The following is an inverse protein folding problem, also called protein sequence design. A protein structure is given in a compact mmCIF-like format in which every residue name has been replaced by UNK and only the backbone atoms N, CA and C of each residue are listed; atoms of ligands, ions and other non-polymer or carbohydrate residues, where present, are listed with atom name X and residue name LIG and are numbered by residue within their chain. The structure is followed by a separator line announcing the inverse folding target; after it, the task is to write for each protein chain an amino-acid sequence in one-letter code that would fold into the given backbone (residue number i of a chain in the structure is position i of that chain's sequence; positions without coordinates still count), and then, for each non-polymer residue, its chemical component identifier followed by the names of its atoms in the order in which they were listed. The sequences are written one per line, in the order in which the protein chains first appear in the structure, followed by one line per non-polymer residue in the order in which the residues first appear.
data_IF_362045327007
#
_entry.id   IF_362045327007
#
_cell.length_a   1.000
_cell.length_b   1.000
_cell.length_c   1.000
_cell.angle_alpha   90.00
_cell.angle_beta   90.00
_cell.angle_gamma   90.00
#
_symmetry.space_group_name_H-M   'P 1'
#
loop_
_entity.id
_entity.type
_entity.pdbx_description
1 polymer ?
#
# COMPACT_ATOMS: atom_id res chain seq x y z
N UNK A 1 84.58 -7.97 -11.86
CA UNK A 1 83.38 -7.81 -12.99
C UNK A 1 82.82 -8.80 -13.77
N UNK A 2 81.88 -9.60 -13.27
CA UNK A 2 81.17 -10.74 -14.43
C UNK A 2 79.98 -10.66 -14.19
N UNK A 3 79.42 -10.25 -15.93
CA UNK A 3 78.06 -9.97 -16.04
C UNK A 3 77.49 -11.78 -15.97
N UNK A 4 76.22 -11.58 -15.19
CA UNK A 4 75.20 -12.76 -15.46
C UNK A 4 74.25 -12.51 -16.03
N UNK A 5 73.70 -12.96 -17.17
CA UNK A 5 72.48 -13.08 -17.79
C UNK A 5 71.95 -14.01 -17.59
N UNK A 6 70.63 -13.67 -17.65
CA UNK A 6 69.09 -14.60 -17.02
C UNK A 6 68.47 -14.30 -18.57
N UNK A 7 68.31 -16.10 -18.48
CA UNK A 7 67.49 -16.50 -19.92
C UNK A 7 66.21 -16.53 -19.41
N UNK A 8 64.64 -15.97 -19.61
CA UNK A 8 63.79 -16.16 -19.52
C UNK A 8 63.07 -17.58 -20.41
N UNK A 9 62.50 -18.52 -19.79
CA UNK A 9 62.13 -19.53 -20.33
C UNK A 9 60.36 -19.15 -20.53
N UNK A 10 59.79 -18.84 -21.35
CA UNK A 10 58.13 -18.48 -21.80
C UNK A 10 57.67 -19.98 -21.76
N UNK A 11 57.13 -20.23 -21.05
CA UNK A 11 56.15 -21.65 -21.05
C UNK A 11 54.56 -20.90 -21.36
N UNK A 12 54.39 -21.72 -22.48
CA UNK A 12 53.24 -21.26 -23.11
C UNK A 12 52.31 -22.29 -22.70
N UNK A 13 50.97 -22.14 -21.48
CA UNK A 13 50.40 -23.14 -21.15
C UNK A 13 49.13 -23.16 -22.57
N UNK A 14 48.64 -23.75 -23.22
CA UNK A 14 47.52 -23.43 -24.26
C UNK A 14 46.26 -24.13 -22.94
N UNK A 15 45.47 -23.25 -22.66
CA UNK A 15 44.03 -23.87 -21.69
C UNK A 15 43.03 -24.04 -23.22
N UNK A 16 42.24 -25.00 -23.24
CA UNK A 16 41.43 -25.87 -24.41
C UNK A 16 40.54 -25.06 -23.72
N UNK A 17 39.57 -24.14 -24.14
CA UNK A 17 38.60 -24.24 -23.08
C UNK A 17 37.18 -25.14 -24.03
N UNK A 18 36.73 -25.62 -23.64
CA UNK A 18 35.69 -27.02 -24.16
C UNK A 18 34.47 -25.49 -23.75
N UNK A 19 33.78 -25.19 -25.23
CA UNK A 19 32.51 -24.71 -24.86
C UNK A 19 31.69 -25.89 -24.84
N UNK A 20 30.87 -26.40 -23.16
CA UNK A 20 30.06 -26.79 -23.41
C UNK A 20 28.45 -26.17 -23.69
N UNK A 21 27.39 -26.94 -24.24
CA UNK A 21 26.22 -26.45 -25.50
C UNK A 21 25.37 -26.09 -24.12
N UNK A 22 24.98 -24.51 -24.19
CA UNK A 22 24.18 -24.19 -23.18
C UNK A 22 22.93 -24.27 -23.50
N UNK A 23 22.08 -25.33 -23.27
CA UNK A 23 20.78 -24.94 -23.92
C UNK A 23 20.29 -24.30 -24.08
N UNK A 24 19.30 -24.13 -24.90
CA UNK A 24 18.26 -22.48 -24.61
C UNK A 24 17.16 -22.86 -23.76
N UNK A 25 17.13 -21.66 -23.30
CA UNK A 25 16.44 -21.21 -21.97
C UNK A 25 15.12 -21.41 -22.58
N UNK A 26 14.38 -22.74 -22.41
CA UNK A 26 12.84 -23.11 -22.52
C UNK A 26 12.20 -21.49 -21.99
N UNK A 27 11.26 -21.69 -23.40
CA UNK A 27 10.59 -19.66 -22.83
C UNK A 27 9.72 -20.08 -22.08
N UNK A 28 9.21 -19.14 -21.14
CA UNK A 28 7.94 -19.85 -20.06
C UNK A 28 6.43 -19.14 -21.27
N UNK A 29 5.59 -20.87 -20.92
CA UNK A 29 4.52 -20.12 -21.19
C UNK A 29 3.62 -18.79 -21.07
N UNK A 30 3.65 -18.33 -21.89
CA UNK A 30 2.53 -17.10 -21.94
C UNK A 30 1.55 -16.93 -21.04
N UNK A 31 1.71 -16.21 -19.70
CA UNK A 31 0.77 -16.03 -18.45
C UNK A 31 -0.45 -15.75 -19.36
N UNK A 32 -1.83 -16.51 -18.70
CA UNK A 32 -2.88 -16.57 -19.40
C UNK A 32 -3.39 -15.05 -19.10
N UNK A 33 -3.64 -14.07 -19.82
CA UNK A 33 -4.33 -12.66 -20.11
C UNK A 33 -6.02 -13.39 -18.81
N UNK A 34 -5.79 -12.64 -17.86
CA UNK A 34 -6.74 -12.44 -16.97
C UNK A 34 -7.71 -12.02 -17.86
N UNK A 35 -9.19 -12.48 -18.02
CA UNK A 35 -10.10 -11.69 -18.37
C UNK A 35 -10.25 -10.59 -17.89
N UNK A 36 -10.11 -9.47 -18.67
CA UNK A 36 -10.72 -7.96 -17.92
C UNK A 36 -11.58 -8.16 -17.17
N UNK A 37 -11.83 -8.73 -15.19
CA UNK A 37 -12.92 -8.72 -15.01
C UNK A 37 -13.11 -7.40 -15.01
N UNK A 38 -14.02 -6.75 -14.52
CA UNK A 38 -14.58 -5.41 -14.83
C UNK A 38 -14.81 -5.09 -12.87
N UNK A 39 -13.25 -4.23 -12.55
CA UNK A 39 -13.75 -3.67 -11.70
C UNK A 39 -14.83 -3.83 -10.65
N UNK A 40 -15.61 -4.36 -9.50
CA UNK A 40 -16.76 -4.06 -9.03
C UNK A 40 -16.53 -3.05 -8.06
N UNK A 41 -16.79 -1.66 -7.58
CA UNK A 41 -16.86 -1.12 -6.59
C UNK A 41 -18.19 -0.98 -5.73
N UNK A 42 -18.23 -0.72 -4.43
CA UNK A 42 -18.97 -0.75 -3.23
C UNK A 42 -19.97 0.38 -4.53
N UNK A 43 -19.72 1.36 -5.09
CA UNK A 43 -20.93 2.30 -5.51
C UNK A 43 -21.79 1.52 -6.39
N UNK A 44 -21.24 1.07 -7.13
CA UNK A 44 -21.42 0.09 -8.56
C UNK A 44 -22.58 -1.32 -8.00
N UNK A 45 -22.66 -1.13 -7.04
CA UNK A 45 -23.45 -2.13 -5.66
C UNK A 45 -24.47 -0.89 -4.94
N UNK A 46 -24.80 -0.03 -4.94
CA UNK A 46 -25.51 1.01 -4.83
C UNK A 46 -25.01 1.55 -3.39
N UNK A 47 -24.27 1.43 -2.53
CA UNK A 47 -23.73 1.83 -1.61
C UNK A 47 -23.21 2.97 -1.19
N UNK A 48 -24.23 4.45 -0.95
CA UNK A 48 -24.29 5.61 -0.26
C UNK A 48 -22.66 5.61 0.13
N UNK A 49 -22.38 6.70 -0.36
CA UNK A 49 -21.08 7.55 0.48
C UNK A 49 -20.88 8.78 0.62
N UNK A 50 -20.62 9.66 1.19
CA UNK A 50 -20.41 10.91 1.83
C UNK A 50 -19.55 11.50 0.44
N UNK A 51 -19.28 12.62 0.41
CA UNK A 51 -18.83 13.65 -0.42
C UNK A 51 -18.40 13.43 -1.83
N UNK A 52 -17.54 13.98 -2.79
CA UNK A 52 -17.70 14.29 -4.12
C UNK A 52 -16.03 13.23 -3.87
N UNK A 53 -16.35 11.90 -5.25
CA UNK A 53 -15.29 11.45 -5.62
C UNK A 53 -14.34 12.42 -6.15
N UNK A 54 -12.95 12.12 -6.47
CA UNK A 54 -12.12 12.34 -7.73
C UNK A 54 -12.04 11.13 -9.10
N UNK A 55 -11.63 11.69 -10.20
CA UNK A 55 -12.26 11.25 -11.23
C UNK A 55 -12.34 9.57 -11.24
N UNK A 56 -11.14 8.73 -10.65
CA UNK A 56 -10.88 7.48 -10.32
C UNK A 56 -11.23 7.10 -9.54
N UNK A 57 -11.86 7.78 -8.18
CA UNK A 57 -11.84 7.53 -6.86
C UNK A 57 -10.93 6.81 -6.12
N UNK A 58 -9.53 7.27 -6.41
CA UNK A 58 -8.41 6.67 -6.19
C UNK A 58 -7.50 7.52 -5.34
N UNK A 59 -6.33 6.93 -4.83
CA UNK A 59 -5.37 7.33 -4.35
C UNK A 59 -4.44 8.28 -5.19
N UNK A 60 -4.24 7.50 -6.73
CA UNK A 60 -4.10 7.71 -7.77
C UNK A 60 -4.64 9.30 -8.52
N UNK A 61 -5.95 9.62 -8.26
CA UNK A 61 -6.66 11.28 -8.23
C UNK A 61 -5.78 12.15 -7.53
N UNK A 62 -4.77 12.05 -6.97
CA UNK A 62 -3.51 12.76 -6.10
C UNK A 62 -2.38 12.77 -7.09
N UNK A 63 -2.09 13.82 -7.76
CA UNK A 63 -1.44 14.05 -9.10
C UNK A 63 0.20 13.78 -8.52
N UNK A 64 1.07 12.68 -9.20
CA UNK A 64 2.56 12.51 -9.57
C UNK A 64 2.11 11.39 -8.35
N UNK A 65 1.09 10.51 -7.86
CA UNK A 65 1.14 9.08 -6.90
C UNK A 65 0.79 8.17 -8.40
N UNK A 66 1.84 6.89 -7.97
CA UNK A 66 1.78 5.85 -8.63
C UNK A 66 1.95 4.89 -7.78
N UNK A 67 1.39 3.80 -7.81
CA UNK A 67 0.79 2.72 -7.66
C UNK A 67 1.38 0.94 -8.13
N UNK A 68 2.13 0.34 -7.60
CA UNK A 68 2.24 -0.72 -8.43
C UNK A 68 2.60 -1.99 -7.49
N UNK A 69 2.09 -3.35 -7.85
CA UNK A 69 1.71 -4.41 -7.32
C UNK A 69 2.78 -5.36 -8.00
N UNK A 70 3.00 -6.73 -6.83
CA UNK A 70 3.41 -7.86 -7.45
C UNK A 70 2.46 -9.10 -6.44
N UNK A 71 1.79 -10.11 -6.97
CA UNK A 71 1.04 -11.03 -6.44
C UNK A 71 1.45 -11.99 -6.24
N UNK A 72 1.58 -12.91 -5.05
CA UNK A 72 2.22 -14.16 -5.42
C UNK A 72 1.40 -15.12 -4.56
N UNK A 73 0.94 -15.93 -5.88
CA UNK A 73 -0.01 -17.10 -5.71
C UNK A 73 0.19 -18.21 -6.11
N UNK A 74 0.84 -19.21 -5.22
CA UNK A 74 1.22 -20.63 -5.24
C UNK A 74 0.57 -21.70 -4.55
N UNK A 75 0.27 -23.10 -5.01
CA UNK A 75 0.55 -24.08 -4.03
C UNK A 75 -1.22 -24.20 -3.77
N UNK A 76 -1.19 -25.79 -3.42
CA UNK A 76 -2.35 -25.89 -2.63
C UNK A 76 -2.61 -26.86 -1.87
N UNK A 77 -3.59 -26.85 -0.76
CA UNK A 77 -3.72 -28.45 0.30
C UNK A 77 -2.63 -27.78 1.58
N UNK A 78 -2.01 -29.03 2.31
CA UNK A 78 -1.16 -28.59 3.17
C UNK A 78 -0.08 -27.87 3.24
N UNK A 79 -0.07 -27.20 4.76
CA UNK A 79 1.28 -26.58 4.68
C UNK A 79 2.21 -27.08 5.05
N UNK A 80 3.50 -27.00 4.28
CA UNK A 80 4.81 -27.11 3.69
C UNK A 80 5.80 -26.01 4.03
N UNK A 81 6.19 -25.66 5.01
CA UNK A 81 6.76 -24.57 5.35
C UNK A 81 8.26 -24.61 4.20
N UNK A 82 8.21 -23.33 3.62
CA UNK A 82 9.09 -23.04 2.32
C UNK A 82 8.80 -23.19 0.87
N UNK A 83 7.53 -23.98 0.68
CA UNK A 83 7.24 -24.31 -0.19
C UNK A 83 5.52 -23.77 -0.36
N UNK A 84 4.73 -23.74 0.47
CA UNK A 84 3.46 -22.94 0.77
C UNK A 84 2.48 -23.95 0.96
N UNK A 85 0.91 -23.38 0.57
CA UNK A 85 0.40 -22.71 -0.39
C UNK A 85 1.01 -21.05 0.13
N UNK A 86 1.09 -20.52 -1.26
CA UNK A 86 1.69 -19.07 -0.76
C UNK A 86 0.00 -18.30 -1.57
N UNK A 87 0.43 -17.39 -0.84
CA UNK A 87 -1.26 -16.08 -0.69
C UNK A 87 -0.54 -15.22 -0.23
N UNK A 88 0.75 -14.33 -1.09
CA UNK A 88 0.86 -12.79 -0.34
C UNK A 88 1.73 -11.64 -1.91
N UNK A 89 2.10 -10.83 -1.48
CA UNK A 89 2.73 -10.13 -2.37
C UNK A 89 3.17 -8.63 -1.81
N UNK A 90 3.10 -7.70 -2.68
CA UNK A 90 4.22 -6.69 -2.27
C UNK A 90 3.39 -5.44 -2.98
N UNK A 91 2.97 -3.93 -2.58
CA UNK A 91 2.30 -2.99 -3.02
C UNK A 91 3.36 -1.70 -2.62
N UNK A 92 4.05 -1.02 -3.57
CA UNK A 92 4.18 0.13 -3.98
C UNK A 92 3.88 1.12 -4.08
N UNK A 93 3.45 2.21 -3.21
CA UNK A 93 3.34 3.41 -3.73
C UNK A 93 4.70 4.78 -3.55
N UNK A 94 4.77 5.13 -4.58
CA UNK A 94 5.35 6.42 -5.24
C UNK A 94 5.09 8.08 -5.05
N UNK A 95 5.05 8.48 -3.80
CA UNK A 95 4.53 9.57 -3.85
C UNK A 95 4.25 10.97 -4.78
N UNK A 96 5.38 10.78 -5.29
CA UNK A 96 5.76 11.98 -6.76
C UNK A 96 6.47 11.11 -8.00
N UNK A 97 5.80 10.18 -8.22
CA UNK A 97 6.14 8.98 -9.19
C UNK A 97 7.63 8.89 -10.07
N UNK A 98 8.29 8.42 -11.00
CA UNK A 98 9.48 7.87 -11.12
C UNK A 98 10.43 9.23 -11.58
N UNK A 99 9.74 9.94 -12.10
CA UNK A 99 10.69 11.04 -12.50
C UNK A 99 10.81 12.34 -11.20
N UNK A 100 10.41 11.68 -10.06
CA UNK A 100 10.57 12.85 -9.01
C UNK A 100 11.34 12.26 -7.87
N UNK A 101 11.55 10.76 -7.99
CA UNK A 101 12.29 9.75 -6.63
C UNK A 101 13.08 10.61 -5.47
N UNK A 102 14.21 11.97 -6.08
CA UNK A 102 15.10 12.12 -5.20
C UNK A 102 14.24 13.63 -4.85
N UNK A 103 12.46 13.95 -4.76
CA UNK A 103 12.22 15.23 -3.78
C UNK A 103 11.49 15.26 -3.14
N UNK A 104 11.77 15.04 -1.83
CA UNK A 104 10.86 13.94 -0.54
C UNK A 104 9.42 14.96 -0.64
N UNK A 105 8.55 14.49 -0.11
CA UNK A 105 7.19 14.99 0.38
C UNK A 105 6.94 15.12 1.51
N UNK A 106 6.55 16.29 2.19
CA UNK A 106 6.29 16.44 3.81
C UNK A 106 5.16 15.63 4.13
N UNK A 107 5.62 14.85 5.32
CA UNK A 107 4.70 13.49 5.60
C UNK A 107 4.64 14.01 7.77
N UNK A 108 3.76 12.71 7.57
CA UNK A 108 3.25 13.18 9.07
C UNK A 108 2.77 11.34 9.36
N UNK A 109 2.87 10.88 10.53
CA UNK A 109 2.81 9.10 10.53
C UNK A 109 1.74 9.47 12.34
N UNK A 110 1.20 8.38 12.35
CA UNK A 110 0.03 8.40 13.37
C UNK A 110 -0.10 6.84 13.36
N UNK A 111 0.38 6.40 14.62
CA UNK A 111 -0.16 4.81 15.46
C UNK A 111 -1.29 4.73 16.18
N UNK A 112 -2.48 4.56 15.88
CA UNK A 112 -3.50 3.97 16.84
C UNK A 112 -3.27 3.15 17.50
N UNK A 113 -3.09 1.56 16.80
CA UNK A 113 -2.50 0.38 17.75
C UNK A 113 -1.47 0.06 17.07
N UNK A 114 -0.29 -0.49 18.08
CA UNK A 114 1.11 -0.49 17.70
C UNK A 114 1.54 -2.04 17.72
N UNK A 115 0.63 -3.27 17.67
CA UNK A 115 0.70 -4.61 17.48
C UNK A 115 1.22 -4.56 15.53
N UNK A 116 2.20 -3.93 15.23
CA UNK A 116 2.32 -4.03 13.72
C UNK A 116 3.95 -3.11 13.64
N UNK A 117 4.32 -3.24 12.41
CA UNK A 117 5.92 -2.58 12.06
C UNK A 117 5.47 -1.66 10.72
N UNK A 118 5.97 -0.49 11.07
CA UNK A 118 5.87 0.49 9.47
C UNK A 118 7.58 1.32 10.34
N UNK A 119 8.26 0.93 9.48
CA UNK A 119 10.03 1.24 9.62
C UNK A 119 10.03 3.15 8.95
N UNK A 120 11.25 3.66 9.03
CA UNK A 120 11.51 4.40 8.98
C UNK A 120 10.67 5.74 9.46
N UNK A 121 9.62 5.27 9.95
CA UNK A 121 8.62 6.43 11.09
C UNK A 121 9.03 7.37 11.83
N UNK A 122 10.31 7.21 12.54
CA UNK A 122 11.15 7.65 13.70
C UNK A 122 11.88 9.47 12.71
N UNK A 123 12.14 8.88 11.86
CA UNK A 123 12.79 10.15 10.75
C UNK A 123 11.89 10.82 9.65
N UNK A 124 10.62 10.48 9.57
CA UNK A 124 9.43 11.01 9.17
C UNK A 124 8.98 11.93 10.36
N UNK A 125 8.48 11.30 11.31
CA UNK A 125 8.44 12.24 12.55
C UNK A 125 9.41 13.36 12.98
N UNK A 126 10.97 13.28 13.05
CA UNK A 126 11.91 14.12 13.22
C UNK A 126 12.00 15.42 12.32
N UNK A 127 12.11 14.80 10.42
CA UNK A 127 12.58 15.45 9.42
C UNK A 127 11.21 16.34 9.15
N UNK A 128 10.00 15.87 9.39
CA UNK A 128 8.98 15.55 8.82
C UNK A 128 8.84 15.41 7.26
N UNK A 129 9.43 14.44 6.78
CA UNK A 129 9.66 14.23 5.28
C UNK A 129 9.78 12.95 5.09
N UNK A 130 8.63 12.00 3.87
CA UNK A 130 8.97 10.97 3.33
C UNK A 130 9.96 10.88 2.08
N UNK A 131 11.35 10.21 2.62
CA UNK A 131 12.09 10.33 1.32
C UNK A 131 12.07 9.11 0.88
N UNK A 132 11.51 9.34 -0.55
CA UNK A 132 11.15 7.59 -1.13
C UNK A 132 9.88 7.01 -1.08
N UNK A 133 9.63 6.02 -2.03
CA UNK A 133 8.40 5.14 -1.86
C UNK A 133 7.56 4.48 -0.34
N UNK A 134 6.82 4.01 -0.48
CA UNK A 134 6.32 3.33 0.76
C UNK A 134 5.51 2.17 0.10
N UNK A 135 6.60 0.95 1.03
CA UNK A 135 6.17 -0.19 0.45
C UNK A 135 5.26 -1.00 1.71
N UNK A 136 4.44 -2.00 0.66
CA UNK A 136 3.12 -2.78 1.81
C UNK A 136 3.08 -3.94 1.72
N UNK A 137 3.32 -4.94 2.80
CA UNK A 137 4.02 -6.41 2.90
C UNK A 137 3.42 -7.20 3.48
N UNK A 138 3.65 -8.39 3.96
CA UNK A 138 3.57 -9.14 5.27
C UNK A 138 4.46 -9.08 6.33
N UNK A 139 4.17 -9.43 7.49
CA UNK A 139 4.85 -9.08 9.00
C UNK A 139 6.19 -9.77 8.73
N UNK A 140 6.13 -11.03 8.11
CA UNK A 140 7.69 -11.35 7.97
C UNK A 140 8.61 -11.08 6.53
N UNK A 141 8.14 -10.42 5.94
CA UNK A 141 8.98 -9.76 4.71
C UNK A 141 9.29 -8.42 4.59
N UNK A 142 8.84 -7.50 5.84
CA UNK A 142 9.46 -6.18 5.97
C UNK A 142 11.07 -5.97 5.89
N UNK A 143 11.74 -7.25 6.58
CA UNK A 143 12.97 -6.91 6.73
C UNK A 143 13.67 -6.61 4.64
N UNK A 144 13.17 -8.17 4.19
CA UNK A 144 13.86 -8.22 2.85
C UNK A 144 13.06 -7.12 1.74
N UNK A 145 11.71 -6.56 2.22
CA UNK A 145 11.40 -5.62 1.51
C UNK A 145 12.31 -4.12 1.91
N UNK A 146 12.79 -4.09 3.05
CA UNK A 146 13.31 -2.86 3.53
C UNK A 146 14.87 -2.55 2.41
N UNK A 147 15.31 -3.97 2.47
CA UNK A 147 16.62 -3.78 1.63
C UNK A 147 16.72 -4.08 0.56
N UNK A 148 15.74 -4.28 -0.45
CA UNK A 148 15.20 -4.60 -1.94
C UNK A 148 15.05 -3.13 -1.95
N UNK A 149 13.91 -1.88 -1.15
CA UNK A 149 13.57 -0.67 -1.49
C UNK A 149 15.25 0.38 -1.53
N UNK A 150 16.31 -0.35 -0.78
CA UNK A 150 17.13 0.60 -0.59
C UNK A 150 18.20 0.25 -1.83
N UNK A 151 18.28 -0.82 -2.22
CA UNK A 151 18.96 -1.33 -3.18
C UNK A 151 18.54 -0.89 -4.90
N UNK A 152 16.98 -1.41 -4.51
CA UNK A 152 16.09 -0.34 -5.90
C UNK A 152 16.66 0.91 -6.06
N UNK A 153 16.59 2.19 -4.97
CA UNK A 153 17.18 3.47 -5.15
C UNK A 153 18.60 3.42 -5.20
N UNK A 154 19.88 3.02 -5.11
CA UNK A 154 20.85 2.33 -5.75
C UNK A 154 20.89 2.63 -7.12
N UNK A 155 19.97 2.04 -8.09
CA UNK A 155 20.09 1.64 -8.89
C UNK A 155 19.20 2.74 -9.85
N UNK A 156 18.49 3.09 -9.40
CA UNK A 156 17.80 4.21 -10.21
C UNK A 156 18.39 5.61 -9.50
N UNK A 157 19.17 6.12 -9.15
CA UNK A 157 19.89 7.61 -9.28
C UNK A 157 19.39 8.23 -7.63
N UNK A 158 20.18 7.35 -6.46
CA UNK A 158 20.64 8.24 -5.55
C UNK A 158 21.42 8.89 -5.77
N UNK A 159 20.82 10.17 -5.05
CA UNK A 159 21.35 11.50 -5.49
C UNK A 159 23.35 12.04 -4.97
N UNK A 160 23.89 10.70 -4.18
CA UNK A 160 24.65 11.01 -3.91
C UNK A 160 26.00 10.54 -4.25
N UNK A 161 26.38 11.26 -5.32
CA UNK A 161 27.90 10.70 -6.07
C UNK A 161 29.30 10.39 -5.44
N UNK A 162 29.13 10.39 -4.07
CA UNK A 162 30.33 10.25 -3.01
C UNK A 162 30.45 9.01 -2.68
N UNK A 163 29.16 8.41 -2.61
CA UNK A 163 28.93 6.74 -2.20
C UNK A 163 28.47 6.75 -0.75
N UNK A 164 28.29 8.09 -0.33
CA UNK A 164 27.95 7.98 0.93
C UNK A 164 25.97 8.10 1.04
N UNK A 165 25.26 7.94 0.22
CA UNK A 165 23.92 7.59 0.41
C UNK A 165 23.30 7.13 0.98
N UNK A 166 22.43 6.84 1.76
CA UNK A 166 21.48 6.44 2.93
C UNK A 166 20.18 6.85 2.73
N UNK A 167 19.67 5.78 3.16
CA UNK A 167 17.77 5.47 3.13
C UNK A 167 17.44 4.89 4.14
N UNK A 168 16.27 5.45 4.81
CA UNK A 168 15.83 4.78 6.13
C UNK A 168 14.09 4.68 5.37
N UNK A 169 13.58 3.63 4.50
CA UNK A 169 12.34 3.72 3.67
C UNK A 169 11.21 2.72 4.87
N UNK A 170 10.23 3.43 4.18
CA UNK A 170 9.34 3.65 4.85
C UNK A 170 8.28 1.84 4.33
N UNK A 171 8.39 0.74 5.26
CA UNK A 171 8.05 0.03 4.69
C UNK A 171 7.11 -0.78 5.70
N UNK A 172 5.45 -1.09 5.46
CA UNK A 172 4.96 -1.48 6.72
C UNK A 172 3.96 -3.30 5.95
N UNK A 173 3.38 -3.12 7.27
CA UNK A 173 3.03 -4.73 6.88
C UNK A 173 1.48 -5.35 7.30
N UNK A 174 0.73 -6.09 7.02
CA UNK A 174 -0.64 -6.49 7.61
C UNK A 174 0.10 -8.08 7.95
N UNK A 175 -0.22 -9.15 8.59
CA UNK A 175 -0.28 -10.28 8.90
C UNK A 175 -0.83 -11.45 7.91
N UNK A 176 -0.50 -12.25 7.33
CA UNK A 176 -1.53 -13.48 6.30
C UNK A 176 -1.04 -14.46 6.49
N UNK A 177 -0.57 -14.79 7.59
CA UNK A 177 -0.31 -16.48 7.89
C UNK A 177 -1.67 -17.21 8.37
N UNK A 178 -2.74 -16.87 8.19
CA UNK A 178 -3.99 -17.96 8.11
C UNK A 178 -4.11 -17.88 6.65
N UNK A 179 -4.30 -17.70 5.47
CA UNK A 179 -4.06 -18.33 4.33
C UNK A 179 -2.57 -18.32 3.67
N UNK A 180 -1.66 -17.79 3.61
CA UNK A 180 0.10 -18.04 3.49
C UNK A 180 0.95 -18.78 4.39
N UNK A 181 1.61 -19.59 3.86
CA UNK A 181 2.74 -19.77 4.60
C UNK A 181 3.92 -18.67 4.70
N UNK A 182 3.60 -17.89 5.72
CA UNK A 182 4.14 -16.62 6.17
C UNK A 182 6.03 -17.08 6.59
N UNK A 183 5.77 -18.18 7.11
CA UNK A 183 7.55 -18.34 7.60
C UNK A 183 8.26 -19.30 6.54
N UNK A 184 7.49 -19.05 5.52
CA UNK A 184 8.58 -19.71 3.91
C UNK A 184 8.91 -18.44 3.40
N UNK A 185 9.10 -17.61 3.71
CA UNK A 185 10.03 -16.39 3.36
C UNK A 185 9.79 -15.84 1.82
N UNK A 186 9.17 -16.02 1.46
CA UNK A 186 8.63 -16.34 0.05
C UNK A 186 8.70 -14.67 -1.04
N UNK A 187 8.55 -13.94 -0.51
CA UNK A 187 8.97 -12.33 -0.76
C UNK A 187 10.49 -12.16 -0.92
N UNK A 188 10.75 -12.18 -2.42
CA UNK A 188 11.90 -11.85 -2.83
C UNK A 188 12.40 -10.26 -2.74
N UNK A 189 13.46 -10.00 -3.22
CA UNK A 189 14.23 -8.42 -3.20
C UNK A 189 13.31 -7.77 -4.71
N UNK A 190 13.52 -9.48 -5.90
CA UNK A 190 13.26 -8.95 -6.72
C UNK A 190 10.94 -8.75 -7.04
N UNK A 191 10.86 -9.21 -6.67
CA UNK A 191 9.12 -9.09 -6.19
C UNK A 191 9.08 -7.22 -5.81
N UNK A 192 9.85 -6.64 -4.93
CA UNK A 192 10.14 -5.58 -4.47
C UNK A 192 10.39 -4.86 -5.46
N UNK A 193 10.93 -4.91 -6.34
CA UNK A 193 11.64 -4.32 -7.62
C UNK A 193 10.41 -4.19 -8.56
N UNK A 194 9.94 -5.47 -8.85
CA UNK A 194 8.87 -5.40 -9.41
C UNK A 194 7.60 -4.30 -9.39
N UNK A 195 7.09 -4.35 -7.83
CA UNK A 195 6.14 -3.53 -7.83
C UNK A 195 6.62 -2.35 -7.68
N UNK A 196 7.37 -1.93 -7.83
CA UNK A 196 8.14 -0.16 -7.88
C UNK A 196 8.12 -0.16 -9.24
N UNK A 197 8.94 -1.02 -10.04
CA UNK A 197 9.12 -0.53 -11.30
C UNK A 197 7.45 -0.08 -12.63
N UNK A 198 6.67 -1.09 -11.95
CA UNK A 198 5.42 -1.22 -12.75
C UNK A 198 4.49 -0.31 -11.83
N UNK A 199 4.74 0.15 -11.14
CA UNK A 199 4.01 1.62 -10.15
C UNK A 199 3.92 2.37 -11.78
N UNK A 200 2.44 2.93 -10.94
CA UNK A 200 1.88 3.69 -12.32
C UNK A 200 0.48 4.92 -11.48
N UNK A 201 0.38 5.80 -12.22
CA UNK A 201 -0.95 6.47 -12.29
C UNK A 201 -2.13 5.82 -12.70
N UNK A 202 -3.27 6.76 -12.76
CA UNK A 202 -4.41 6.26 -12.99
C UNK A 202 -5.39 5.05 -12.48
N UNK A 203 -6.08 4.31 -13.46
CA UNK A 203 -6.75 3.18 -12.47
C UNK A 203 -5.84 1.94 -11.97
N UNK A 204 -6.01 2.00 -10.83
CA UNK A 204 -5.38 0.70 -10.16
C UNK A 204 -6.35 -0.79 -9.65
N UNK A 205 -5.39 -1.66 -9.48
CA UNK A 205 -6.23 -2.79 -8.90
C UNK A 205 -6.91 -2.08 -7.17
N UNK A 206 -8.25 -3.16 -6.99
CA UNK A 206 -8.35 -3.43 -5.46
C UNK A 206 -7.99 -4.82 -4.93
N UNK A 207 -8.76 -5.37 -3.81
CA UNK A 207 -8.75 -6.18 -3.23
C UNK A 207 -7.72 -7.55 -3.22
N UNK A 208 -7.75 -8.67 -3.72
CA UNK A 208 -6.40 -9.38 -3.22
C UNK A 208 -5.57 -9.01 -4.51
N UNK A 209 -4.40 -7.74 -4.23
CA UNK A 209 -3.74 -7.68 -4.97
C UNK A 209 -2.34 -7.49 -4.12
N UNK A 210 -0.77 -7.61 -4.82
CA UNK A 210 0.08 -7.50 -4.38
C UNK A 210 0.00 -7.74 -2.45
N UNK A 211 0.48 -6.90 -1.77
CA UNK A 211 0.28 -6.72 -0.26
C UNK A 211 -0.97 -7.44 0.55
N UNK A 212 -2.44 -6.86 -0.28
CA UNK A 212 -3.63 -7.38 0.01
C UNK A 212 -3.75 -8.73 -0.37
N UNK A 213 -3.20 -9.77 -0.87
CA UNK A 213 -3.72 -10.74 -1.58
C UNK A 213 -3.93 -12.00 -0.48
N UNK A 214 -3.25 -11.81 1.07
CA UNK A 214 -3.64 -13.20 1.98
C UNK A 214 -4.40 -12.35 2.88
N UNK A 215 -4.95 -11.23 3.55
CA UNK A 215 -5.85 -10.57 3.93
C UNK A 215 -7.04 -10.47 4.15
N UNK A 216 -7.68 -10.82 5.23
CA UNK A 216 -9.22 -10.90 5.85
C UNK A 216 -9.54 -9.60 6.72
N UNK A 217 -10.46 -8.95 6.02
CA UNK A 217 -11.34 -8.22 6.37
C UNK A 217 -12.47 -8.57 7.30
N UNK A 218 -13.07 -8.00 8.37
CA UNK A 218 -14.39 -8.41 9.14
C UNK A 218 -14.21 -9.95 8.61
N UNK A 219 -13.46 -10.60 8.43
CA UNK A 219 -13.80 -12.12 8.51
C UNK A 219 -14.47 -12.45 7.17
N UNK A 220 -14.16 -11.33 6.47
CA UNK A 220 -14.27 -11.86 4.67
C UNK A 220 -13.06 -11.51 4.32
N UNK A 221 -13.15 -12.06 2.80
CA UNK A 221 -12.01 -11.43 2.00
C UNK A 221 -11.60 -9.98 1.80
N UNK A 222 -10.51 -9.89 2.35
CA UNK A 222 -9.76 -8.36 2.83
C UNK A 222 -8.86 -8.31 1.59
N UNK A 223 -8.35 -7.22 1.80
CA UNK A 223 -7.37 -6.83 1.04
C UNK A 223 -6.82 -5.41 0.54
N UNK A 224 -6.38 -4.52 -0.56
CA UNK A 224 -6.32 -3.38 -1.00
C UNK A 224 -7.70 -2.91 -1.54
N UNK A 225 -7.36 -1.74 -0.87
CA UNK A 225 -9.00 -0.78 -1.33
C UNK A 225 -8.33 1.32 -1.19
N UNK A 226 -9.05 1.14 -2.17
CA UNK A 226 -8.65 3.28 -2.40
C UNK A 226 -10.25 4.24 -2.64
N UNK A 227 -9.96 5.16 -2.25
CA UNK A 227 -10.66 6.02 -2.84
C UNK A 227 -10.39 7.60 -2.21
N UNK A 228 -11.23 8.51 -2.75
CA UNK A 228 -10.35 9.93 -3.17
C UNK A 228 -11.75 10.71 -2.76
N UNK A 229 -11.29 11.66 -2.15
CA UNK A 229 -12.61 13.23 -2.29
C UNK A 229 -11.87 14.78 -2.52
N UNK A 230 -12.63 15.11 -3.30
CA UNK A 230 -12.74 16.65 -3.95
C UNK A 230 -13.29 17.18 -2.82
N UNK A 231 -11.98 18.06 -2.44
CA UNK A 231 -12.25 19.35 -1.09
C UNK A 231 -11.96 20.73 -1.87
N UNK A 232 -13.06 21.56 -1.31
CA UNK A 232 -13.41 22.67 -1.68
C UNK A 232 -13.44 23.60 -0.94
N UNK A 233 -12.19 24.28 -0.78
CA UNK A 233 -11.96 25.20 0.51
C UNK A 233 -12.24 26.80 0.24
N UNK A 234 -12.34 27.35 0.53
CA UNK A 234 -12.58 28.90 0.47
C UNK A 234 -12.63 29.84 1.76
N UNK A 235 -12.20 31.13 1.71
CA UNK A 235 -12.40 31.94 3.08
C UNK A 235 -13.13 32.46 3.30
N UNK A 236 -13.90 32.48 2.34
CA UNK A 236 -15.54 33.05 2.58
C UNK A 236 -16.24 33.15 1.56
N UNK A 237 -17.93 33.27 1.59
CA UNK A 237 -19.14 32.71 0.58
C UNK A 237 -18.25 33.21 -0.30
N UNK A 238 -17.81 34.81 -0.62
CA UNK A 238 -17.98 35.11 -1.80
C UNK A 238 -16.08 35.27 -2.22
N UNK A 239 -15.68 34.42 -1.61
CA UNK A 239 -14.53 33.89 -2.72
C UNK A 239 -14.41 33.00 -3.10
N UNK A 240 -13.89 32.48 -4.44
CA UNK A 240 -14.06 31.57 -5.38
C UNK A 240 -13.67 30.06 -4.38
N UNK A 241 -13.90 28.53 -4.25
CA UNK A 241 -13.47 27.92 -3.55
C UNK A 241 -12.02 27.23 -4.47
N UNK A 242 -11.21 26.90 -3.85
CA UNK A 242 -9.80 26.31 -4.31
C UNK A 242 -9.91 25.10 -3.59
N UNK A 243 -9.97 23.86 -4.65
CA UNK A 243 -9.94 22.42 -5.01
C UNK A 243 -8.93 21.46 -4.90
N UNK A 244 -8.85 20.85 -3.81
CA UNK A 244 -7.77 19.70 -3.95
C UNK A 244 -8.13 18.59 -3.79
N UNK A 245 -7.68 17.57 -4.07
CA UNK A 245 -7.93 16.10 -3.64
C UNK A 245 -7.01 15.23 -2.05
N UNK A 246 -8.09 14.81 -1.62
CA UNK A 246 -7.34 13.50 -0.79
C UNK A 246 -7.54 12.02 -1.07
N UNK A 247 -6.60 11.32 -1.58
CA UNK A 247 -6.64 10.22 -1.53
C UNK A 247 -6.37 9.29 -0.27
N UNK A 248 -7.01 8.20 -0.54
CA UNK A 248 -6.28 7.14 0.64
C UNK A 248 -6.66 5.90 -0.02
N UNK A 249 -5.74 5.00 0.52
CA UNK A 249 -5.22 3.68 0.20
C UNK A 249 -5.22 3.04 1.26
N UNK A 250 -5.20 1.74 1.30
CA UNK A 250 -5.20 1.12 2.81
C UNK A 250 -5.21 -0.33 2.06
N UNK A 251 -4.20 -1.22 3.06
CA UNK A 251 -4.20 -2.61 3.13
C UNK A 251 -4.68 -2.82 4.40
N UNK A 252 -6.35 -3.86 4.07
CA UNK A 252 -7.10 -3.95 5.13
C UNK A 252 -6.89 -5.54 5.44
N UNK A 253 -6.82 -5.63 6.76
CA UNK A 253 -6.72 -7.04 7.67
C UNK A 253 -6.99 -6.78 8.89
N UNK A 254 -8.55 -6.71 9.61
CA UNK A 254 -9.00 -6.55 10.43
C UNK A 254 -10.13 -6.24 10.81
N UNK A 255 -10.92 -6.35 12.05
CA UNK A 255 -12.13 -6.64 12.47
C UNK A 255 -12.92 -7.90 13.08
N UNK A 256 -13.60 -8.54 13.25
CA UNK A 256 -14.98 -9.15 13.79
C UNK A 256 -15.77 -9.00 12.81
N UNK A 257 -16.62 -10.22 12.12
CA UNK A 257 -17.71 -10.46 11.10
C UNK A 257 -19.07 -9.77 11.97
N UNK A 258 -19.15 -9.43 12.97
CA UNK A 258 -20.24 -9.03 13.82
C UNK A 258 -20.29 -7.37 14.18
N UNK A 259 -18.56 -7.04 13.59
CA UNK A 259 -18.67 -5.30 13.71
C UNK A 259 -19.15 -4.94 12.40
N UNK A 260 -19.05 -5.35 11.41
CA UNK A 260 -19.01 -4.84 9.99
C UNK A 260 -20.19 -4.04 9.91
N UNK A 261 -19.91 -2.67 9.66
CA UNK A 261 -21.13 -1.50 9.50
C UNK A 261 -20.88 -0.99 8.10
N UNK A 262 -21.68 -1.13 6.73
CA UNK A 262 -21.79 -0.40 5.85
C UNK A 262 -22.85 0.46 5.75
N UNK A 263 -22.13 1.61 5.22
CA UNK A 263 -23.47 3.08 5.05
C UNK A 263 -24.39 2.82 6.40
N UNK A 264 -23.78 2.68 7.63
CA UNK A 264 -25.12 2.46 8.98
C UNK A 264 -25.29 1.38 8.70
N UNK A 265 -25.60 0.13 7.83
CA UNK A 265 -26.38 -1.51 8.11
C UNK A 265 -25.35 -2.17 8.87
N UNK A 266 -26.06 -3.25 9.52
CA UNK A 266 -25.14 -3.44 10.16
C UNK A 266 -25.12 -5.07 9.77
N UNK A 267 -24.54 -4.87 8.22
CA UNK A 267 -24.18 -5.90 7.38
C UNK A 267 -23.77 -7.21 8.08
N UNK A 268 -22.86 -7.30 8.46
CA UNK A 268 -22.13 -8.40 9.48
C UNK A 268 -22.88 -9.04 10.49
N UNK A 269 -24.14 -8.48 11.09
CA UNK A 269 -24.84 -9.16 12.11
C UNK A 269 -25.66 -10.24 10.75
N UNK A 270 -25.86 -9.78 9.47
CA UNK A 270 -27.46 -10.09 8.73
C UNK A 270 -26.71 -11.11 7.80
N UNK A 271 -24.77 -10.91 7.80
CA UNK A 271 -24.34 -12.18 7.20
C UNK A 271 -23.60 -12.75 8.17
N UNK A 272 -23.87 -13.28 8.99
CA UNK A 272 -22.86 -13.85 10.00
C UNK A 272 -21.99 -15.32 9.52
N UNK A 273 -20.91 -15.49 10.51
CA UNK A 273 -19.87 -16.43 10.02
C UNK A 273 -18.80 -16.20 11.16
N UNK A 274 -17.60 -16.69 11.15
CA UNK A 274 -17.01 -16.66 12.01
C UNK A 274 -15.64 -17.77 11.76
N UNK A 275 -14.25 -16.90 11.46
CA UNK A 275 -12.86 -17.15 11.00
C UNK A 275 -11.99 -17.41 12.02
N UNK A 276 -12.05 -16.50 13.02
CA UNK A 276 -10.99 -16.64 13.82
C UNK A 276 -12.10 -16.62 15.18
N UNK A 277 -11.34 -17.12 16.46
CA UNK A 277 -11.47 -17.14 17.94
C UNK A 277 -11.42 -15.72 18.56
N UNK A 278 -10.44 -15.12 17.87
CA UNK A 278 -10.17 -13.66 18.78
C UNK A 278 -9.61 -12.79 17.56
N UNK A 279 -9.64 -11.70 17.58
CA UNK A 279 -9.63 -10.52 16.90
C UNK A 279 -7.79 -10.66 16.31
N UNK A 280 -7.55 -10.62 14.65
CA UNK A 280 -6.34 -10.89 14.68
C UNK A 280 -6.27 -10.28 13.60
N UNK A 281 -5.13 -9.08 13.07
CA UNK A 281 -5.45 -7.99 11.96
C UNK A 281 -4.59 -7.09 12.10
N UNK A 282 -4.66 -6.75 11.22
CA UNK A 282 -3.98 -4.78 10.74
C UNK A 282 -4.27 -4.06 9.83
N UNK A 283 -4.46 -2.41 9.73
CA UNK A 283 -4.63 -1.92 9.06
C UNK A 283 -2.83 -0.74 8.51
N UNK A 284 -2.99 -0.70 7.74
CA UNK A 284 -2.52 -0.06 7.03
C UNK A 284 -2.54 1.33 6.08
N UNK A 285 -2.69 2.57 6.13
CA UNK A 285 -3.39 3.35 5.65
C UNK A 285 -2.49 4.75 5.01
N UNK A 286 -2.05 5.09 3.74
CA UNK A 286 -1.90 6.05 3.07
C UNK A 286 -2.53 7.21 2.71
N UNK A 287 -2.46 8.20 3.04
CA UNK A 287 -3.13 9.33 3.12
C UNK A 287 -2.50 10.11 2.24
N UNK A 288 -3.03 10.67 0.96
CA UNK A 288 -2.00 10.90 -0.26
C UNK A 288 -2.85 12.93 -0.45
N UNK A 289 -2.53 13.90 -0.16
CA UNK A 289 -2.81 14.88 -0.50
C UNK A 289 -2.20 16.22 -1.57
N UNK A 290 -2.88 16.74 -2.52
CA UNK A 290 -2.29 18.02 -3.53
C UNK A 290 -2.16 19.03 -2.35
N UNK A 291 -2.91 19.35 -1.21
CA UNK A 291 -2.97 20.34 -0.64
C UNK A 291 -1.78 20.80 0.07
N UNK A 292 -1.41 22.17 -0.04
CA UNK A 292 0.51 22.22 1.17
C UNK A 292 -0.33 22.17 2.57
N UNK A 293 0.06 21.49 2.88
CA UNK A 293 0.27 20.73 4.15
C UNK A 293 1.53 20.71 4.86
N UNK A 294 1.45 21.06 5.63
CA UNK A 294 2.92 21.27 6.71
C UNK A 294 2.87 19.76 7.45
N UNK A 295 3.87 18.90 8.39
CA UNK A 295 4.48 17.83 8.72
C UNK A 295 2.93 17.65 9.57
N UNK A 296 3.22 18.15 10.70
CA UNK A 296 1.92 18.62 12.00
C UNK A 296 0.66 18.21 11.55
N UNK A 297 0.57 19.10 10.31
CA UNK A 297 -0.53 19.29 9.64
C UNK A 297 -1.17 17.15 8.79
N UNK A 298 -0.34 17.31 8.52
CA UNK A 298 -0.44 15.72 7.94
C UNK A 298 -0.84 14.79 8.90
N UNK A 299 0.29 14.65 9.76
CA UNK A 299 -0.23 13.74 10.93
C UNK A 299 -2.08 14.26 11.43
N UNK A 300 -2.23 14.66 11.87
CA UNK A 300 -3.56 15.64 11.92
C UNK A 300 -4.34 14.58 10.75
N UNK A 301 -3.97 14.53 9.54
CA UNK A 301 -5.10 14.00 8.44
C UNK A 301 -4.61 12.59 8.94
N UNK A 302 -3.43 11.84 9.37
CA UNK A 302 -3.51 10.29 9.75
C UNK A 302 -4.42 10.21 10.78
N UNK A 303 -4.29 10.67 11.53
CA UNK A 303 -5.14 10.36 12.67
C UNK A 303 -6.62 10.10 12.34
N UNK A 304 -7.07 11.06 11.45
CA UNK A 304 -8.52 10.58 11.05
C UNK A 304 -8.77 9.66 10.21
N UNK A 305 -7.97 8.66 9.62
CA UNK A 305 -8.31 7.53 9.31
C UNK A 305 -8.93 6.84 10.52
N UNK A 306 -8.66 6.54 11.80
CA UNK A 306 -9.37 6.30 12.65
C UNK A 306 -10.60 6.36 13.10
N UNK A 307 -11.64 7.44 12.57
CA UNK A 307 -12.47 7.98 12.50
C UNK A 307 -13.30 7.01 10.82
N UNK A 308 -12.54 7.04 10.07
CA UNK A 308 -13.37 6.51 8.52
C UNK A 308 -13.23 5.24 8.85
N UNK A 309 -12.29 4.17 9.69
CA UNK A 309 -11.97 1.96 10.45
C UNK A 309 -13.08 2.84 11.00
N UNK A 310 -13.58 3.47 12.34
CA UNK A 310 -14.66 2.97 13.35
C UNK A 310 -15.75 3.67 12.69
N UNK A 311 -16.11 4.29 11.26
CA UNK A 311 -17.86 4.03 10.33
C UNK A 311 -17.68 2.64 10.16
N UNK A 312 -16.90 1.85 9.94
CA UNK A 312 -17.14 0.36 9.08
C UNK A 312 -17.23 -0.88 10.30
N UNK A 313 -17.41 0.03 11.29
CA UNK A 313 -17.45 -0.90 12.80
C UNK A 313 -16.29 -1.45 13.64
N UNK A 314 -15.48 -1.50 12.98
CA UNK A 314 -13.95 -2.06 14.29
C UNK A 314 -13.91 -1.12 15.19
N UNK A 315 -13.71 -1.23 16.05
CA UNK A 315 -12.91 -1.01 17.63
C UNK A 315 -11.39 -0.90 17.76
N UNK A 316 -10.51 -1.29 16.65
CA UNK A 316 -8.99 -1.72 16.73
C UNK A 316 -8.89 -2.47 17.57
N UNK A 317 -9.09 -3.92 17.92
CA UNK A 317 -9.04 -4.83 18.78
C UNK A 317 -7.32 -4.89 19.14
N UNK A 318 -6.99 -5.09 20.13
CA UNK A 318 -5.93 -5.54 20.77
C UNK A 318 -4.30 -6.21 19.88
N UNK A 319 -5.11 -7.09 19.15
CA UNK A 319 -4.25 -7.89 17.91
C UNK A 319 -4.28 -7.07 16.72
N UNK A 320 -4.70 -5.96 17.11
CA UNK A 320 -4.53 -5.09 15.56
C UNK A 320 -2.97 -4.01 15.61
N UNK A 321 -2.41 -4.40 14.05
CA UNK A 321 -1.49 -3.26 14.25
C UNK A 321 -1.99 -1.86 13.29
N UNK A 322 -2.49 -0.70 13.70
CA UNK A 322 -3.23 -0.22 12.85
C UNK A 322 -2.20 1.23 12.81
N UNK A 323 -1.43 1.60 11.87
CA UNK A 323 -0.22 2.24 11.52
C UNK A 323 -1.04 3.20 10.18
N UNK A 324 -0.53 4.26 10.30
CA UNK A 324 -1.45 5.68 9.14
C UNK A 324 -0.05 6.58 8.60
N UNK A 325 -0.03 6.76 7.61
CA UNK A 325 0.69 7.81 7.08
C UNK A 325 0.28 8.68 6.45
N UNK A 326 0.54 9.77 7.01
CA UNK A 326 -0.38 10.63 5.73
C UNK A 326 1.25 12.03 4.57
N UNK A 327 0.90 12.09 3.65
CA UNK A 327 2.10 13.01 2.88
C UNK A 327 1.52 14.21 1.52
N UNK A 328 1.79 15.02 1.01
CA UNK A 328 1.52 15.95 0.14
C UNK A 328 2.59 16.28 -0.83
N UNK A 329 1.42 16.23 -2.07
CA UNK A 329 2.44 16.56 -3.22
C UNK A 329 2.73 17.83 -3.57
N UNK A 330 2.43 18.81 -2.42
CA UNK A 330 2.44 20.39 -2.69
C UNK A 330 4.22 20.45 -2.85
N UNK A 331 4.50 21.73 -2.67
CA UNK A 331 5.89 22.33 -2.36
C UNK A 331 7.21 21.33 -3.12
N UNK A 332 7.10 21.45 -4.15
CA UNK A 332 8.32 20.38 -4.53
C UNK A 332 9.25 21.49 -4.39
N UNK A 333 10.46 20.57 -4.55
CA UNK A 333 11.87 21.10 -4.11
C UNK A 333 12.17 21.87 -2.96
N UNK A 334 11.28 21.23 -1.88
CA UNK A 334 11.86 22.38 -0.24
C UNK A 334 12.50 21.82 0.31
N UNK A 335 12.96 20.34 0.15
CA UNK A 335 14.25 19.84 0.64
C UNK A 335 15.22 19.93 0.04
N UNK A 336 15.45 20.67 -1.48
CA UNK A 336 16.96 20.93 -2.57
C UNK A 336 17.70 21.86 -1.44
N UNK A 337 18.80 21.03 -0.57
CA UNK A 337 19.81 21.91 -0.42
C UNK A 337 21.15 23.39 -0.50
N UNK A 338 20.91 23.45 -1.70
CA UNK A 338 21.33 24.30 -2.97
C UNK A 338 20.56 26.33 -2.89
N UNK A 339 19.89 26.00 -1.88
CA UNK A 339 18.83 27.32 -1.56
C UNK A 339 18.54 27.31 0.25
N UNK A 340 19.35 28.25 0.74
CA UNK A 340 19.31 28.46 2.04
C UNK A 340 18.10 28.49 2.63
N UNK A 341 17.19 29.25 2.38
CA UNK A 341 16.03 29.19 2.77
C UNK A 341 14.69 28.84 1.26
N UNK A 342 13.77 28.29 1.65
CA UNK A 342 12.17 27.56 0.66
C UNK A 342 11.36 28.52 0.76
N UNK A 343 10.46 29.02 0.14
CA UNK A 343 9.11 29.73 0.14
C UNK A 343 8.16 28.32 -0.13
N UNK A 344 7.31 28.18 0.77
CA UNK A 344 6.16 26.82 0.93
C UNK A 344 4.93 28.00 1.16
N UNK A 345 4.11 26.94 0.15
CA UNK A 345 2.82 27.47 0.46
C UNK A 345 2.05 26.50 1.95
N UNK A 346 1.01 26.93 2.75
CA UNK A 346 0.59 25.71 3.49
C UNK A 346 -0.86 26.39 3.72
N UNK A 347 -1.85 25.71 4.21
CA UNK A 347 -3.41 25.95 4.68
C UNK A 347 -3.74 26.41 5.96
N UNK A 348 -4.12 27.41 6.19
CA UNK A 348 -4.27 28.07 7.82
C UNK A 348 -5.00 27.11 8.04
N UNK A 349 -4.69 26.61 9.57
CA UNK A 349 -5.54 25.77 10.45
C UNK A 349 -6.78 25.51 10.70
N UNK A 350 -7.34 26.90 10.42
CA UNK A 350 -8.67 27.13 10.61
C UNK A 350 -9.67 26.58 9.46
N UNK A 351 -8.57 26.05 8.04
CA UNK A 351 -9.42 25.77 6.65
C UNK A 351 -9.13 24.65 6.72
N UNK A 352 -9.00 23.66 7.54
CA UNK A 352 -8.16 22.22 7.81
C UNK A 352 -9.70 20.89 7.63
N UNK A 353 -11.02 21.79 8.31
CA UNK A 353 -12.14 20.61 8.76
C UNK A 353 -12.56 20.28 7.20
N UNK A 354 -12.31 20.39 5.87
CA UNK A 354 -12.96 19.54 5.41
C UNK A 354 -12.19 18.91 4.24
N UNK A 355 -10.64 19.22 4.61
CA UNK A 355 -9.92 17.68 4.53
C UNK A 355 -9.84 16.68 5.58
N UNK A 356 -10.17 16.81 6.89
CA UNK A 356 -10.37 15.99 7.47
C UNK A 356 -11.92 14.80 7.60
N UNK A 357 -12.49 15.63 6.91
CA UNK A 357 -14.07 15.30 6.44
C UNK A 357 -13.63 14.66 5.27
N UNK A 358 -12.56 14.87 4.41
CA UNK A 358 -12.57 14.00 3.21
C UNK A 358 -11.28 12.84 3.30
N UNK A 359 -10.90 13.21 4.39
CA UNK A 359 -9.78 11.71 5.00
C UNK A 359 -11.15 10.65 5.60
N UNK A 360 -12.03 10.98 6.30
CA UNK A 360 -13.28 9.79 6.75
C UNK A 360 -13.99 9.52 6.09
N UNK A 361 -14.66 10.03 5.12
CA UNK A 361 -15.22 9.47 3.90
C UNK A 361 -14.44 8.86 3.14
N UNK A 362 -13.19 9.39 2.75
CA UNK A 362 -12.02 7.91 1.82
C UNK A 362 -11.99 7.12 2.27
N UNK A 363 -11.63 7.12 3.97
CA UNK A 363 -10.84 5.83 4.77
C UNK A 363 -12.44 5.06 4.31
N UNK A 364 -13.43 5.17 4.72
CA UNK A 364 -14.56 4.32 4.93
C UNK A 364 -15.00 3.78 3.49
N UNK A 365 -15.28 4.21 2.95
CA UNK A 365 -15.10 3.99 1.10
C UNK A 365 -13.91 2.92 0.39
N UNK A 366 -12.64 3.60 1.26
CA UNK A 366 -11.68 2.51 0.76
C UNK A 366 -11.77 1.11 1.43
N UNK A 367 -12.41 0.88 2.45
CA UNK A 367 -12.44 0.03 3.62
C UNK A 367 -13.55 -1.19 2.81
N UNK A 368 -14.57 -0.15 2.31
CA UNK A 368 -15.75 -1.05 2.01
C UNK A 368 -15.23 -1.59 0.45
N UNK A 369 -14.68 -0.75 -0.71
CA UNK A 369 -14.03 -1.43 -1.65
C UNK A 369 -13.20 -2.99 -1.91
N UNK A 370 -12.24 -2.66 -0.56
CA UNK A 370 -10.90 -3.49 -0.51
C UNK A 370 -12.12 -4.99 0.13
N UNK A 371 -13.22 -5.15 0.76
CA UNK A 371 -13.93 -6.03 0.60
C UNK A 371 -15.02 -6.56 -0.51
N UNK A 372 -15.58 -5.43 -1.28
CA UNK A 372 -16.10 -5.62 -2.38
C UNK A 372 -15.85 -6.21 -4.12
N UNK A 373 -14.05 -5.80 -4.11
CA UNK A 373 -13.57 -6.05 -5.47
C UNK A 373 -12.46 -7.51 -5.01
N UNK A 374 -13.40 -8.04 -4.45
CA UNK A 374 -12.63 -9.40 -4.29
C UNK A 374 -13.17 -10.70 -4.26
N UNK A 375 -12.80 -11.90 -4.37
CA UNK A 375 -13.15 -13.37 -4.82
C UNK A 375 -12.57 -14.38 -3.47
N UNK A 376 -13.31 -15.07 -3.11
CA UNK A 376 -13.33 -16.69 -1.74
C UNK A 376 -12.00 -16.59 -2.87
N UNK A 377 -11.23 -16.98 -1.43
CA UNK A 377 -9.54 -17.80 -1.08
C UNK A 377 -9.29 -18.72 -0.36
N UNK A 378 -8.82 -19.87 -0.80
CA UNK A 378 -8.38 -21.17 -0.26
C UNK A 378 -6.82 -20.45 -0.04
N UNK A 379 -6.72 -21.39 1.02
CA UNK A 379 -4.95 -21.04 1.22
C UNK A 379 -4.30 -22.15 1.89
N UNK A 380 -3.25 -22.34 2.87
CA UNK A 380 -2.35 -22.92 3.54
C UNK A 380 -3.96 -24.39 4.51
N UNK A 381 -3.46 -25.18 4.41
CA UNK A 381 -4.20 -26.48 4.94
C UNK A 381 -5.93 -26.51 4.97
N UNK A 382 -6.12 -25.88 3.21
CA UNK A 382 -7.29 -25.48 3.05
C UNK A 382 -7.98 -24.58 3.88
N UNK A 383 -7.74 -23.78 4.23
CA UNK A 383 -8.28 -22.56 5.03
C UNK A 383 -8.87 -21.93 3.99
N UNK A 384 -10.54 -21.74 4.16
CA UNK A 384 -10.95 -21.02 3.07
C UNK A 384 -11.52 -19.61 3.53
N UNK A 385 -11.63 -18.93 2.84
CA UNK A 385 -12.42 -17.20 3.29
C UNK A 385 -13.12 -17.08 2.30
N UNK A 386 -14.45 -16.31 2.47
CA UNK A 386 -15.55 -16.08 1.94
C UNK A 386 -15.20 -14.45 1.36
N UNK A 387 -15.56 -14.57 0.20
CA UNK A 387 -15.71 -12.95 -0.12
C UNK A 387 -17.20 -12.09 0.37
N UNK A 388 -17.02 -11.22 0.60
CA UNK A 388 -18.67 -10.95 0.64
C UNK A 388 -19.71 -10.83 -0.31
N UNK A 389 -20.53 -11.24 -0.34
CA UNK A 389 -21.24 -11.72 -1.31
C UNK A 389 -22.50 -10.44 -1.55
N UNK A 390 -22.07 -9.85 -2.62
CA UNK A 390 -22.81 -9.02 -3.80
C UNK A 390 -23.91 -8.61 -3.81
N UNK A 391 -24.56 -9.64 -3.39
CA UNK A 391 -26.09 -9.60 -4.00
C UNK A 391 -26.87 -9.49 -2.74
N UNK A 392 -25.79 -9.93 -1.62
CA UNK A 392 -26.67 -10.09 -0.06
C UNK A 392 -26.32 -8.65 0.69
N UNK A 393 -25.12 -7.57 -0.02
CA UNK A 393 -24.86 -6.56 0.67
C UNK A 393 -26.01 -5.58 -0.31
N UNK A 394 -26.11 -5.56 -1.64
CA UNK A 394 -27.32 -4.74 -2.51
C UNK A 394 -28.56 -5.05 -2.08
N UNK A 395 -29.37 -6.18 -1.50
CA UNK A 395 -30.17 -6.38 -0.85
C UNK A 395 -30.12 -5.47 0.84
N UNK A 396 -29.43 -5.79 1.63
CA UNK A 396 -29.64 -5.26 2.59
C UNK A 396 -29.51 -3.68 2.44
N UNK A 397 -28.96 -2.81 1.88
CA UNK A 397 -28.77 -1.46 1.60
C UNK A 397 -29.72 -1.06 1.17
N UNK A 398 -30.26 -2.01 -0.07
CA UNK A 398 -31.79 -1.05 -0.75
C UNK A 398 -32.97 -1.45 0.68
N UNK A 399 -32.84 -2.23 0.92
CA UNK A 399 -33.89 -2.39 2.09
C UNK A 399 -33.41 -1.53 3.03
N UNK A 400 -32.37 -1.45 3.93
CA UNK A 400 -32.14 -0.03 4.49
C UNK A 400 -32.57 1.97 4.10
N UNK A 401 -32.56 1.78 2.56
CA UNK A 401 -32.86 2.73 2.34
C UNK A 401 -35.02 2.93 1.96
N UNK A 402 -35.20 1.53 1.83
CA UNK A 402 -36.80 1.56 1.71
C UNK A 402 -37.85 1.98 3.29
N UNK A 403 -36.66 1.61 4.42
CA UNK A 403 -37.24 2.12 5.83
C UNK A 403 -37.03 3.88 6.20
N UNK A 404 -36.44 4.76 5.44
CA UNK A 404 -35.78 5.99 5.87
C UNK A 404 -36.81 6.92 4.93
#
# INVERSE_FOLDING_TARGET
MQKRTFALLTLTVLFGLELSGREPIKSLPPVKQRAETKIVRARDLGVPFDGTPGKLNSITDVPGVEVGYTTLISGEGKLDVGKGPVRTGVTAIIPRGHDSLNDPVYAGYFSLNGNGEMTGTAWVDESGFLEGPIVITNTHSVGVARDAVIAWRIKHGAPDTTGYWWSLPVVAETWDGWLNDINGFHVKPEDVFHALDTAHGGVIEEGSVGGGTGMICYEFKGGNGTASRQINIRTSKDTPPRTFVVGVFLQANFGRRSQLVIAGVPVGKDIPGEVYKEESGSCIAVVATDAPLLPNQLKRLAKRVSLGLARTGTVSGNGSGDLFIAFSTANPNVANPDRVTHTIQTIPNDLMDPLFTGVVQATEEAVVNALVDNHSMTGRDNHYVEALPHDRLHELIKHSHSMR
#
